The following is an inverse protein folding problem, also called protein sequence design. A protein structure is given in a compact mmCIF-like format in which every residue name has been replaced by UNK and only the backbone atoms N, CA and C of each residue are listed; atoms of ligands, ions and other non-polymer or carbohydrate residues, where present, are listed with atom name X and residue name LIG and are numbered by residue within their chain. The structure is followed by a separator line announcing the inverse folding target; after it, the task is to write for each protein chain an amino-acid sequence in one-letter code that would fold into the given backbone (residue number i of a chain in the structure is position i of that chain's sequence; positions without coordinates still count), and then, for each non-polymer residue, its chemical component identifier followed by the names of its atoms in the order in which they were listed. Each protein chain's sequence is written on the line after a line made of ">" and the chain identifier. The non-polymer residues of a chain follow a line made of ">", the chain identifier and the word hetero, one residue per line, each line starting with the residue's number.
data_IF_960754366745
#
_entry.id   IF_960754366745
#
_cell.length_a   1.000
_cell.length_b   1.000
_cell.length_c   1.000
_cell.angle_alpha   90.00
_cell.angle_beta   90.00
_cell.angle_gamma   90.00
#
_symmetry.space_group_name_H-M   'P 1'
#
loop_
_entity.id
_entity.type
_entity.pdbx_description
1 polymer ?
#
# COMPACT_ATOMS: atom_id res chain seq x y z
N UNK A 1 -76.03 -28.07 -25.71
CA UNK A 1 -74.34 -27.25 -24.62
C UNK A 1 -74.04 -28.46 -24.61
N UNK A 2 -72.86 -28.23 -25.06
CA UNK A 2 -71.82 -29.69 -24.97
C UNK A 2 -71.28 -29.47 -23.72
N UNK A 3 -71.15 -30.62 -23.02
CA UNK A 3 -70.79 -31.01 -21.58
C UNK A 3 -69.39 -30.68 -21.91
N UNK A 4 -68.53 -29.71 -21.50
CA UNK A 4 -67.13 -29.31 -21.41
C UNK A 4 -66.25 -30.07 -20.69
N UNK A 5 -67.09 -30.49 -19.26
CA UNK A 5 -65.93 -31.45 -18.14
C UNK A 5 -65.49 -32.74 -18.53
N UNK A 6 -65.15 -33.33 -19.59
CA UNK A 6 -64.35 -34.58 -19.91
C UNK A 6 -62.75 -33.30 -20.30
N UNK A 7 -62.99 -32.42 -20.84
CA UNK A 7 -62.14 -31.57 -21.57
C UNK A 7 -61.08 -30.88 -20.28
N UNK A 8 -62.15 -29.87 -19.80
CA UNK A 8 -62.11 -29.86 -18.51
C UNK A 8 -61.03 -30.48 -17.42
N UNK A 9 -61.58 -31.62 -17.24
CA UNK A 9 -60.89 -32.46 -16.55
C UNK A 9 -59.31 -33.31 -16.87
N UNK A 10 -59.26 -33.35 -18.34
CA UNK A 10 -58.36 -33.98 -19.14
C UNK A 10 -57.20 -32.51 -18.83
N UNK A 11 -57.44 -30.96 -18.63
CA UNK A 11 -56.73 -30.51 -19.02
C UNK A 11 -56.35 -30.37 -17.46
N UNK A 12 -56.69 -30.34 -16.22
CA UNK A 12 -56.83 -30.70 -15.32
C UNK A 12 -55.85 -31.36 -14.64
N UNK A 13 -56.13 -32.63 -15.24
CA UNK A 13 -55.02 -33.63 -15.18
C UNK A 13 -53.65 -33.59 -15.25
N UNK A 14 -53.28 -32.93 -16.96
CA UNK A 14 -52.31 -32.53 -17.87
C UNK A 14 -51.56 -31.93 -17.05
N UNK A 15 -52.57 -30.78 -16.47
CA UNK A 15 -52.03 -30.11 -15.88
C UNK A 15 -51.08 -29.88 -14.29
N UNK A 16 -51.71 -31.03 -13.30
CA UNK A 16 -51.42 -31.76 -12.43
C UNK A 16 -49.83 -32.54 -12.54
N UNK A 17 -49.98 -33.29 -13.78
CA UNK A 17 -49.00 -34.13 -14.30
C UNK A 17 -47.52 -33.12 -14.03
N UNK A 18 -47.67 -32.22 -14.70
CA UNK A 18 -46.88 -31.12 -15.75
C UNK A 18 -45.65 -30.70 -13.98
N UNK A 19 -46.60 -30.38 -13.33
CA UNK A 19 -46.66 -29.64 -12.25
C UNK A 19 -45.52 -30.70 -11.24
N UNK A 20 -46.10 -31.90 -10.91
CA UNK A 20 -45.73 -32.89 -10.53
C UNK A 20 -43.91 -33.04 -10.89
N UNK A 21 -43.81 -33.16 -12.26
CA UNK A 21 -42.81 -33.10 -13.13
C UNK A 21 -41.74 -32.13 -12.95
N UNK A 22 -42.11 -31.09 -12.35
CA UNK A 22 -41.35 -29.76 -12.35
C UNK A 22 -40.88 -29.63 -10.91
N UNK A 23 -42.04 -30.28 -9.96
CA UNK A 23 -41.48 -30.22 -8.48
C UNK A 23 -40.23 -31.68 -8.50
N UNK A 24 -40.26 -32.83 -8.72
CA UNK A 24 -39.31 -33.57 -9.12
C UNK A 24 -38.35 -33.09 -9.88
N UNK A 25 -38.38 -32.36 -10.66
CA UNK A 25 -36.91 -31.74 -11.55
C UNK A 25 -36.48 -30.91 -10.18
N UNK A 26 -37.22 -30.17 -10.10
CA UNK A 26 -36.34 -29.18 -9.28
C UNK A 26 -35.60 -29.54 -7.99
N UNK A 27 -36.10 -30.82 -6.76
CA UNK A 27 -35.50 -31.89 -6.32
C UNK A 27 -34.28 -32.26 -6.71
N UNK A 28 -34.12 -33.10 -7.86
CA UNK A 28 -32.91 -32.99 -8.37
C UNK A 28 -31.61 -31.82 -8.72
N UNK A 29 -32.63 -31.08 -9.30
CA UNK A 29 -31.54 -30.32 -9.61
C UNK A 29 -31.00 -29.54 -8.41
N UNK A 30 -31.85 -29.39 -7.06
CA UNK A 30 -31.65 -28.88 -5.47
C UNK A 30 -30.13 -29.86 -4.96
N UNK A 31 -30.66 -30.77 -5.25
CA UNK A 31 -29.47 -32.17 -5.01
C UNK A 31 -27.50 -31.84 -5.98
N UNK A 32 -27.96 -31.40 -7.27
CA UNK A 32 -26.69 -30.94 -7.92
C UNK A 32 -26.00 -29.74 -7.31
N UNK A 33 -27.10 -28.76 -6.93
CA UNK A 33 -26.10 -27.53 -6.25
C UNK A 33 -25.99 -27.83 -4.95
N UNK A 34 -25.72 -28.84 -4.17
CA UNK A 34 -25.13 -29.28 -3.17
C UNK A 34 -23.48 -29.52 -3.56
N UNK A 35 -23.62 -28.66 -3.71
CA UNK A 35 -21.40 -28.33 -3.70
C UNK A 35 -21.85 -28.90 -2.38
N UNK A 36 -20.78 -30.18 -2.05
CA UNK A 36 -20.05 -30.34 -0.24
C UNK A 36 -19.46 -28.78 0.02
N UNK A 37 -19.84 -27.47 0.43
CA UNK A 37 -19.28 -26.75 1.71
C UNK A 37 -19.39 -27.58 2.89
N UNK A 38 -18.65 -29.01 3.17
CA UNK A 38 -17.96 -29.54 4.21
C UNK A 38 -16.48 -29.40 4.22
N UNK A 39 -16.28 -28.19 4.86
CA UNK A 39 -15.03 -27.37 5.77
C UNK A 39 -15.71 -26.61 6.53
N UNK A 40 -16.13 -26.91 7.52
CA UNK A 40 -16.79 -26.24 8.83
C UNK A 40 -15.60 -26.60 9.53
N UNK A 41 -14.44 -25.53 9.65
CA UNK A 41 -13.33 -25.58 10.39
C UNK A 41 -13.68 -25.16 11.69
N UNK A 42 -13.85 -26.26 12.46
CA UNK A 42 -14.01 -25.60 14.07
C UNK A 42 -12.79 -25.62 14.50
N UNK A 43 -12.58 -24.03 14.67
CA UNK A 43 -11.06 -23.49 15.32
C UNK A 43 -11.36 -23.71 16.88
N UNK A 44 -11.00 -25.31 17.23
CA UNK A 44 -10.68 -24.98 18.76
C UNK A 44 -9.78 -23.62 18.87
N UNK A 45 -10.22 -22.55 19.78
CA UNK A 45 -9.79 -21.35 20.06
C UNK A 45 -9.11 -21.93 21.50
N UNK A 46 -7.85 -21.99 21.49
CA UNK A 46 -7.39 -22.26 22.98
C UNK A 46 -8.19 -21.29 23.60
N UNK A 47 -8.39 -21.48 24.99
CA UNK A 47 -9.04 -20.24 25.57
C UNK A 47 -7.71 -19.85 25.56
N UNK A 48 -7.60 -18.37 25.22
CA UNK A 48 -6.58 -17.64 26.08
C UNK A 48 -7.11 -17.11 27.35
N UNK A 49 -7.24 -17.50 27.78
CA UNK A 49 -7.34 -17.06 29.41
C UNK A 49 -6.80 -15.55 29.64
N UNK A 50 -7.15 -14.39 29.52
CA UNK A 50 -6.51 -12.98 30.05
C UNK A 50 -6.18 -13.29 31.56
N UNK A 51 -4.80 -14.05 31.80
CA UNK A 51 -4.60 -13.62 32.85
C UNK A 51 -4.63 -12.02 33.05
N UNK A 52 -5.30 -11.39 33.44
CA UNK A 52 -4.63 -9.72 33.57
C UNK A 52 -3.42 -9.38 34.32
N UNK A 53 -2.67 -8.91 33.30
CA UNK A 53 -1.38 -8.30 33.72
C UNK A 53 -1.32 -6.89 33.13
N UNK A 54 -2.07 -6.13 34.01
CA UNK A 54 -1.53 -4.85 34.00
C UNK A 54 0.30 -5.13 34.06
N UNK A 55 0.89 -4.49 33.03
CA UNK A 55 1.92 -4.63 32.98
C UNK A 55 2.25 -3.39 31.67
N UNK A 56 2.16 -2.21 32.10
CA UNK A 56 3.30 -0.98 31.56
C UNK A 56 4.29 -1.56 31.14
N UNK A 57 4.87 -0.55 29.95
CA UNK A 57 5.99 -0.95 29.29
C UNK A 57 7.63 -0.45 30.11
N UNK A 58 7.51 -1.74 31.07
CA UNK A 58 8.72 -1.73 31.67
C UNK A 58 10.13 -1.90 31.10
N UNK A 59 10.68 -0.95 30.44
CA UNK A 59 12.10 -0.48 29.97
C UNK A 59 12.86 -1.85 31.46
N UNK A 60 13.30 -2.59 30.44
CA UNK A 60 14.06 -3.43 31.65
C UNK A 60 15.31 -2.93 31.98
N UNK A 61 15.42 -2.30 33.04
CA UNK A 61 16.69 -1.53 33.71
C UNK A 61 17.43 -2.97 34.20
N UNK A 62 17.66 -3.34 33.68
CA UNK A 62 18.26 -4.27 34.50
C UNK A 62 19.56 -3.77 35.48
N UNK A 63 19.83 -4.11 36.56
CA UNK A 63 20.78 -3.95 37.04
C UNK A 63 22.59 -3.99 36.56
N UNK A 64 23.29 -3.15 36.57
CA UNK A 64 24.65 -3.99 36.21
C UNK A 64 25.35 -5.30 36.63
N UNK A 65 25.24 -5.14 37.97
CA UNK A 65 25.61 -6.52 38.43
C UNK A 65 24.86 -8.02 38.15
N UNK A 66 23.64 -7.66 37.10
CA UNK A 66 23.04 -8.98 36.70
C UNK A 66 23.51 -9.64 35.22
N UNK A 67 23.91 -7.86 34.62
CA UNK A 67 24.86 -8.29 33.23
C UNK A 67 26.32 -8.60 33.57
N UNK A 68 26.88 -8.24 34.44
CA UNK A 68 28.20 -8.77 35.34
C UNK A 68 28.24 -10.27 35.20
N UNK A 69 26.80 -10.80 35.45
CA UNK A 69 27.34 -12.40 35.65
C UNK A 69 26.79 -13.00 35.03
N UNK A 70 26.20 -12.71 33.43
CA UNK A 70 26.17 -13.75 32.66
C UNK A 70 27.06 -13.25 31.84
N UNK A 71 27.93 -12.62 31.89
CA UNK A 71 29.00 -12.25 31.21
C UNK A 71 30.20 -12.88 31.59
N UNK A 72 30.24 -13.29 32.39
CA UNK A 72 31.17 -14.26 33.19
C UNK A 72 31.78 -15.28 32.63
N UNK A 73 33.51 -14.82 32.04
CA UNK A 73 33.83 -15.77 31.69
C UNK A 73 34.52 -15.42 29.84
N UNK A 74 33.94 -13.95 29.50
CA UNK A 74 34.53 -13.34 28.15
C UNK A 74 34.59 -11.78 29.00
N UNK A 75 35.99 -11.67 29.04
CA UNK A 75 36.48 -10.47 29.64
C UNK A 75 36.21 -9.14 28.58
N UNK A 76 36.34 -9.86 27.36
CA UNK A 76 36.40 -8.80 26.08
C UNK A 76 35.37 -8.08 25.79
N UNK A 77 34.12 -9.34 26.20
CA UNK A 77 32.70 -8.84 26.14
C UNK A 77 32.23 -8.02 27.15
N UNK A 78 33.10 -8.27 28.82
CA UNK A 78 32.80 -6.66 29.67
C UNK A 78 33.55 -5.65 29.78
N UNK A 79 34.71 -5.90 28.76
CA UNK A 79 35.53 -4.76 28.02
C UNK A 79 34.16 -3.66 27.41
N UNK A 80 33.72 -4.44 26.55
CA UNK A 80 32.91 -3.43 25.38
C UNK A 80 31.36 -2.84 26.00
N UNK A 81 31.06 -4.11 27.14
CA UNK A 81 29.97 -3.50 27.94
C UNK A 81 29.95 -2.26 28.46
N UNK A 82 31.46 -2.68 29.30
CA UNK A 82 31.43 -1.27 30.08
C UNK A 82 32.03 0.03 29.61
N UNK A 83 32.65 -0.03 27.97
CA UNK A 83 33.04 0.90 27.09
C UNK A 83 31.48 1.41 26.55
N UNK A 84 30.65 0.79 25.97
CA UNK A 84 29.87 1.05 25.78
C UNK A 84 28.45 1.71 26.78
N UNK A 85 28.54 1.07 28.13
CA UNK A 85 28.26 1.96 29.05
C UNK A 85 28.27 3.16 29.65
N UNK A 86 29.59 4.12 29.54
CA UNK A 86 30.27 4.88 29.47
C UNK A 86 30.42 5.59 28.86
N UNK A 87 29.93 5.39 27.78
CA UNK A 87 29.67 6.69 26.00
C UNK A 87 28.56 7.78 27.37
N UNK A 88 29.44 9.00 27.07
CA UNK A 88 28.43 9.97 27.54
C UNK A 88 27.31 10.01 26.68
N UNK A 89 25.99 10.43 27.30
CA UNK A 89 24.59 10.50 26.41
C UNK A 89 25.18 12.07 25.76
N UNK A 90 25.84 12.17 24.85
CA UNK A 90 26.05 13.44 23.96
C UNK A 90 24.51 13.63 23.70
N UNK A 91 23.72 14.35 23.97
CA UNK A 91 22.78 15.71 23.42
C UNK A 91 23.32 16.11 22.05
N UNK A 92 23.33 15.86 21.10
CA UNK A 92 23.81 16.07 19.87
C UNK A 92 22.68 16.89 19.49
N UNK A 93 23.26 18.17 19.55
CA UNK A 93 21.71 18.74 18.64
C UNK A 93 22.17 18.68 17.58
N UNK A 94 21.34 18.67 16.47
CA UNK A 94 21.03 18.09 14.88
C UNK A 94 21.82 19.67 14.52
N UNK A 95 21.77 20.88 14.28
CA UNK A 95 22.26 21.78 13.96
C UNK A 95 23.58 21.42 14.23
N UNK A 96 24.38 21.70 15.73
CA UNK A 96 26.21 21.53 15.96
C UNK A 96 26.59 20.56 15.19
N UNK A 97 26.06 19.36 14.53
CA UNK A 97 26.04 18.06 13.66
C UNK A 97 26.34 18.66 12.60
N UNK A 98 25.13 19.43 12.06
CA UNK A 98 25.21 19.65 10.95
C UNK A 98 26.40 20.71 10.51
N UNK A 99 26.76 21.82 11.15
CA UNK A 99 27.51 22.16 10.94
C UNK A 99 29.45 22.11 11.48
N UNK A 100 29.47 21.10 12.31
CA UNK A 100 30.43 19.92 12.57
C UNK A 100 30.66 19.24 10.92
N UNK A 101 29.44 18.64 10.68
CA UNK A 101 29.75 17.79 9.39
C UNK A 101 30.25 18.74 8.19
N UNK A 102 29.65 19.61 8.12
CA UNK A 102 30.21 20.80 6.97
C UNK A 102 31.41 21.00 6.96
N UNK A 103 32.28 21.50 8.37
CA UNK A 103 33.50 22.16 8.55
C UNK A 103 34.31 20.60 8.37
N UNK A 104 34.16 19.48 8.14
CA UNK A 104 34.77 18.33 8.44
C UNK A 104 35.30 18.43 6.99
N UNK A 105 33.86 18.58 6.17
CA UNK A 105 33.95 18.61 4.64
C UNK A 105 34.71 19.41 3.50
N UNK A 106 34.43 21.00 4.39
CA UNK A 106 35.14 21.86 3.78
C UNK A 106 36.87 21.65 4.01
N UNK A 107 37.39 21.25 5.25
CA UNK A 107 38.61 20.61 5.33
C UNK A 107 38.96 19.79 4.54
N UNK A 108 38.62 18.84 4.42
CA UNK A 108 38.27 17.70 3.56
C UNK A 108 38.72 17.94 1.83
N UNK A 109 38.59 18.91 1.71
CA UNK A 109 38.06 19.76 0.31
C UNK A 109 36.73 18.83 -0.36
N UNK A 110 36.42 18.41 0.16
CA UNK A 110 34.62 17.65 -0.63
C UNK A 110 33.94 18.98 -0.81
N UNK A 111 33.85 20.11 -0.24
CA UNK A 111 33.38 20.93 -0.07
C UNK A 111 33.72 22.44 0.06
N UNK A 112 33.07 23.25 -0.63
CA UNK A 112 33.86 24.75 -1.06
C UNK A 112 33.20 25.87 0.16
N UNK A 113 33.94 26.76 0.45
CA UNK A 113 33.54 27.68 1.66
C UNK A 113 32.63 28.27 1.32
N UNK A 114 32.25 28.31 -0.25
CA UNK A 114 30.88 29.06 -0.66
C UNK A 114 30.18 27.50 -0.87
N UNK A 115 29.09 27.13 -0.20
CA UNK A 115 28.95 25.82 -0.08
C UNK A 115 26.93 26.40 -0.02
N UNK A 116 26.26 25.07 -1.01
CA UNK A 116 24.94 25.20 -1.11
C UNK A 116 24.22 25.09 0.53
N UNK A 117 25.07 24.82 1.45
CA UNK A 117 24.29 24.16 2.69
C UNK A 117 24.27 25.51 3.53
N UNK A 118 25.07 27.06 3.41
CA UNK A 118 25.00 27.95 3.73
C UNK A 118 23.98 28.87 2.75
N UNK A 119 24.08 28.64 1.48
CA UNK A 119 23.11 29.29 0.47
C UNK A 119 21.79 28.65 1.04
N UNK A 120 21.31 27.64 1.19
CA UNK A 120 20.28 26.82 1.83
C UNK A 120 19.13 27.76 3.08
N UNK A 121 20.56 27.85 3.77
CA UNK A 121 20.37 28.33 5.56
C UNK A 121 20.00 30.05 5.59
N UNK A 122 20.94 30.50 4.29
CA UNK A 122 20.02 31.77 4.15
C UNK A 122 19.40 32.10 3.17
N UNK A 123 18.51 31.55 2.43
CA UNK A 123 17.47 31.46 1.59
C UNK A 123 16.32 31.06 2.47
N UNK A 124 16.54 30.17 3.65
CA UNK A 124 15.28 30.07 4.51
C UNK A 124 15.03 31.08 5.69
N UNK A 125 16.09 31.81 6.10
CA UNK A 125 16.01 32.87 7.13
C UNK A 125 15.60 33.97 6.42
N UNK A 126 15.90 33.99 4.82
CA UNK A 126 15.57 35.37 3.92
C UNK A 126 13.83 34.89 4.02
N UNK A 127 13.33 33.57 3.95
CA UNK A 127 12.00 33.53 3.40
C UNK A 127 11.34 33.45 4.52
N UNK A 128 12.03 33.63 6.02
CA UNK A 128 11.02 33.54 6.99
C UNK A 128 10.50 34.92 7.62
N UNK A 129 11.84 36.11 6.86
CA UNK A 129 11.93 37.40 7.21
C UNK A 129 10.71 37.50 6.37
N UNK A 130 10.39 37.41 5.20
CA UNK A 130 9.86 37.87 3.97
C UNK A 130 8.52 37.17 4.11
N UNK A 131 8.00 36.22 4.56
CA UNK A 131 6.95 35.76 5.13
C UNK A 131 6.01 36.83 6.06
N UNK A 132 6.68 37.39 6.54
CA UNK A 132 5.68 38.80 7.42
C UNK A 132 5.20 39.61 6.49
N UNK A 133 5.85 39.87 5.33
CA UNK A 133 5.03 41.01 4.22
C UNK A 133 4.43 40.63 3.07
N UNK A 134 3.67 39.13 3.00
CA UNK A 134 3.04 39.30 1.16
C UNK A 134 2.33 38.18 1.53
N UNK A 135 0.98 38.31 2.23
CA UNK A 135 -0.52 37.96 1.32
C UNK A 135 -0.69 38.90 0.46
N UNK A 136 -0.43 38.03 -0.79
CA UNK A 136 -1.05 38.10 -1.77
C UNK A 136 0.29 38.48 -3.40
N UNK A 137 0.93 37.02 -3.48
CA UNK A 137 0.45 37.25 -5.24
C UNK A 137 1.40 35.62 -5.55
N UNK A 138 0.12 35.02 -6.00
CA UNK A 138 0.92 33.81 -7.26
C UNK A 138 1.41 34.13 -8.32
N UNK A 139 2.39 33.32 -8.30
CA UNK A 139 2.88 33.09 -10.01
C UNK A 139 4.10 32.24 -9.83
N UNK A 140 4.17 31.08 -10.71
CA UNK A 140 5.15 30.24 -10.50
C UNK A 140 6.45 30.16 -10.43
N UNK A 141 7.41 29.84 -10.09
CA UNK A 141 8.82 29.77 -10.83
C UNK A 141 9.07 27.72 -10.93
N UNK A 142 9.29 27.71 -12.49
CA UNK A 142 9.61 25.98 -12.50
C UNK A 142 10.55 25.46 -11.58
N UNK A 143 10.39 25.15 -10.65
CA UNK A 143 11.87 23.69 -10.36
C UNK A 143 10.60 22.88 -10.83
N UNK A 144 11.12 21.75 -11.78
CA UNK A 144 10.19 20.18 -11.66
C UNK A 144 10.32 19.69 -10.18
N UNK A 145 9.26 19.73 -9.63
CA UNK A 145 9.10 18.74 -8.53
C UNK A 145 9.07 17.81 -8.76
N UNK A 146 9.76 16.47 -8.07
CA UNK A 146 9.39 15.11 -8.54
C UNK A 146 8.07 14.68 -8.67
N UNK A 147 7.49 14.24 -9.39
CA UNK A 147 6.30 13.66 -9.84
C UNK A 147 5.56 13.10 -8.24
N UNK A 148 4.36 12.93 -7.99
CA UNK A 148 4.23 12.83 -6.51
C UNK A 148 4.27 10.88 -6.31
N UNK A 149 3.96 10.45 -7.29
CA UNK A 149 4.47 9.11 -7.91
C UNK A 149 5.84 8.85 -7.17
N UNK A 150 6.98 9.59 -7.74
CA UNK A 150 8.31 9.18 -7.99
C UNK A 150 8.44 9.42 -6.35
N UNK A 151 8.13 10.33 -5.43
CA UNK A 151 8.03 10.61 -4.29
C UNK A 151 7.43 9.52 -3.46
N UNK A 152 6.03 9.13 -3.37
CA UNK A 152 5.77 7.73 -3.23
C UNK A 152 6.61 6.27 -3.24
N UNK A 153 7.12 6.54 -4.63
CA UNK A 153 8.30 5.41 -4.82
C UNK A 153 9.22 5.33 -3.78
N UNK A 154 9.86 6.51 -3.73
CA UNK A 154 11.40 6.83 -2.97
C UNK A 154 10.76 6.05 -1.51
N UNK A 155 9.65 6.82 -0.95
CA UNK A 155 9.48 6.60 0.42
C UNK A 155 8.64 5.42 1.15
N UNK A 156 8.25 4.53 -0.12
CA UNK A 156 7.81 3.30 0.43
C UNK A 156 8.41 2.41 0.74
N UNK A 157 8.49 1.89 1.74
CA UNK A 157 9.55 0.30 2.39
C UNK A 157 8.56 -0.45 2.40
N UNK A 158 7.52 -1.14 1.82
CA UNK A 158 6.72 -2.14 1.71
C UNK A 158 7.34 -2.79 0.30
N UNK A 159 6.97 -4.33 0.21
CA UNK A 159 7.29 -5.17 -0.83
C UNK A 159 7.08 -4.70 -2.48
N UNK A 160 5.47 -4.07 -2.50
CA UNK A 160 5.42 -3.51 -3.96
C UNK A 160 5.65 -1.84 -4.22
N UNK A 161 5.61 -1.94 -5.07
CA UNK A 161 6.28 -0.27 -5.65
C UNK A 161 4.90 -0.15 -6.71
N UNK A 162 4.40 0.97 -6.57
CA UNK A 162 3.71 1.95 -7.77
C UNK A 162 4.06 3.27 -8.57
N UNK A 163 3.84 2.87 -9.99
CA UNK A 163 4.23 3.74 -10.31
C UNK A 163 3.36 4.04 -11.61
N UNK A 164 2.99 5.18 -12.23
CA UNK A 164 2.36 5.88 -12.82
C UNK A 164 2.87 6.46 -14.18
N UNK A 165 2.51 6.96 -15.51
CA UNK A 165 2.31 7.84 -16.08
C UNK A 165 1.41 8.68 -16.71
N UNK A 166 0.72 9.53 -16.11
CA UNK A 166 -0.89 10.11 -16.79
C UNK A 166 -0.51 11.68 -16.53
N UNK A 167 -0.49 12.12 -17.92
CA UNK A 167 0.01 13.76 -18.00
C UNK A 167 -1.10 14.52 -17.36
N UNK A 168 -0.08 15.66 -16.61
CA UNK A 168 -1.44 16.33 -15.79
C UNK A 168 -1.92 15.85 -14.37
N UNK A 169 -1.71 15.48 -13.88
CA UNK A 169 -2.51 14.49 -12.90
C UNK A 169 -2.11 13.73 -12.08
N UNK A 170 -2.04 13.54 -10.99
CA UNK A 170 -1.50 13.65 -9.77
C UNK A 170 -3.09 12.51 -9.16
N UNK A 171 -2.42 11.69 -8.61
CA UNK A 171 -3.21 10.60 -7.48
C UNK A 171 -3.88 11.05 -6.63
N UNK A 172 -5.13 10.78 -6.30
CA UNK A 172 -5.72 11.39 -5.27
C UNK A 172 -5.72 9.98 -4.20
N UNK A 173 -6.10 9.02 -4.86
CA UNK A 173 -5.98 7.51 -3.97
C UNK A 173 -5.53 6.71 -4.70
N UNK A 174 -4.05 5.80 -4.03
CA UNK A 174 -3.97 5.25 -4.61
C UNK A 174 -3.22 3.64 -4.07
N UNK A 175 -4.44 2.85 -3.90
CA UNK A 175 -3.97 1.58 -2.84
C UNK A 175 -2.93 0.36 -2.90
N UNK A 176 -2.11 0.43 -2.09
CA UNK A 176 -1.33 -0.72 -2.44
C UNK A 176 -2.06 -2.01 -2.70
N UNK A 177 -1.97 -2.32 -3.80
CA UNK A 177 -2.58 -3.98 -3.85
C UNK A 177 -2.04 -5.01 -2.68
N UNK A 178 -3.22 -5.76 -2.25
CA UNK A 178 -3.53 -6.99 -1.34
C UNK A 178 -2.64 -7.82 -2.03
N UNK A 179 -1.13 -8.02 -1.53
CA UNK A 179 -0.62 -9.69 -2.11
C UNK A 179 -1.12 -10.87 -1.33
N UNK A 180 -2.16 -11.57 -2.43
CA UNK A 180 -2.46 -12.44 -1.95
C UNK A 180 -1.85 -14.01 -3.02
N UNK A 181 -0.67 -13.82 -3.95
CA UNK A 181 -0.65 -14.65 -4.79
C UNK A 181 0.79 -15.02 -4.58
N UNK A 182 1.31 -16.09 -5.10
CA UNK A 182 2.86 -16.94 -4.82
C UNK A 182 3.23 -15.93 -6.01
N UNK A 183 4.21 -15.60 -5.68
CA UNK A 183 5.39 -14.84 -6.79
C UNK A 183 6.23 -13.62 -6.72
N UNK A 184 6.60 -13.26 -8.02
CA UNK A 184 6.66 -11.65 -8.12
C UNK A 184 6.86 -11.32 -9.54
N UNK A 185 6.94 -9.94 -9.65
CA UNK A 185 7.02 -9.55 -11.09
C UNK A 185 6.61 -8.28 -11.04
N UNK A 186 6.51 -7.76 -12.69
CA UNK A 186 6.08 -6.52 -12.71
C UNK A 186 4.66 -6.28 -13.46
N UNK A 187 4.13 -5.90 -13.28
CA UNK A 187 2.95 -6.06 -14.28
C UNK A 187 2.17 -4.76 -14.67
N UNK A 188 2.28 -4.05 -15.55
CA UNK A 188 2.40 -2.84 -16.21
C UNK A 188 0.55 -2.75 -17.21
N UNK A 189 0.15 -1.93 -16.96
CA UNK A 189 -1.64 -1.78 -17.47
C UNK A 189 -1.67 -0.01 -18.10
N UNK A 190 -2.24 -0.41 -19.29
CA UNK A 190 -2.95 0.45 -19.47
C UNK A 190 -4.32 1.30 -19.03
N UNK A 191 -4.43 2.55 -18.22
CA UNK A 191 -5.45 2.95 -17.87
C UNK A 191 -6.17 3.98 -18.75
N UNK A 192 -7.67 3.90 -18.39
CA UNK A 192 -8.22 4.88 -19.19
C UNK A 192 -8.81 5.79 -18.15
N UNK A 193 -8.45 6.80 -17.58
CA UNK A 193 -9.14 8.01 -16.70
C UNK A 193 -10.24 8.74 -17.74
N UNK A 194 -11.31 8.93 -16.64
CA UNK A 194 -12.23 10.16 -16.85
C UNK A 194 -12.04 11.62 -16.55
N UNK A 195 -12.51 12.70 -17.19
CA UNK A 195 -12.64 13.87 -16.21
C UNK A 195 -12.42 14.07 -14.85
N UNK A 196 -13.36 12.96 -14.38
CA UNK A 196 -13.96 12.98 -12.82
C UNK A 196 -12.42 12.24 -11.92
N UNK A 197 -11.77 12.03 -12.78
CA UNK A 197 -10.12 11.47 -12.13
C UNK A 197 -10.43 9.63 -11.91
N UNK A 198 -11.52 9.10 -12.58
CA UNK A 198 -11.89 7.62 -11.94
C UNK A 198 -11.08 7.10 -13.14
N UNK A 199 -10.73 5.69 -12.97
CA UNK A 199 -10.64 4.44 -13.77
C UNK A 199 -11.32 4.12 -14.41
N UNK A 200 -12.08 4.19 -16.01
CA UNK A 200 -13.09 3.55 -16.02
C UNK A 200 -12.61 2.09 -16.85
N UNK A 201 -11.20 1.86 -17.18
CA UNK A 201 -10.74 1.02 -17.82
C UNK A 201 -9.52 0.19 -17.29
N UNK A 202 -8.99 -0.65 -17.35
CA UNK A 202 -7.61 -1.35 -16.88
C UNK A 202 -7.07 -2.34 -18.19
N UNK A 203 -6.14 -2.63 -18.18
CA UNK A 203 -6.04 -3.49 -19.46
C UNK A 203 -4.34 -3.96 -19.01
N UNK A 204 -4.13 -4.95 -19.12
CA UNK A 204 -2.39 -4.97 -19.37
C UNK A 204 -1.65 -5.25 -20.47
N UNK A 205 -0.47 -4.71 -20.10
CA UNK A 205 0.05 -4.61 -21.26
C UNK A 205 1.18 -6.11 -21.19
N UNK A 206 1.06 -6.81 -22.32
CA UNK A 206 1.92 -7.86 -21.88
C UNK A 206 3.15 -7.62 -22.38
N UNK A 207 3.70 -6.90 -23.56
CA UNK A 207 5.09 -6.47 -23.70
C UNK A 207 5.60 -5.98 -22.91
N UNK A 208 5.04 -5.63 -21.69
CA UNK A 208 5.76 -4.36 -20.94
C UNK A 208 5.81 -5.19 -19.45
N UNK A 209 5.10 -6.22 -19.02
CA UNK A 209 4.68 -6.98 -18.25
C UNK A 209 6.01 -8.24 -17.95
N UNK A 210 6.41 -8.43 -16.46
CA UNK A 210 7.77 -9.34 -16.61
C UNK A 210 6.69 -10.88 -16.13
N UNK A 211 6.01 -11.15 -16.02
CA UNK A 211 4.99 -11.91 -15.30
C UNK A 211 3.48 -12.17 -15.99
N UNK A 212 3.14 -13.31 -16.31
CA UNK A 212 1.92 -14.26 -16.68
C UNK A 212 1.32 -14.26 -15.73
N UNK A 213 1.63 -14.08 -14.56
CA UNK A 213 0.39 -15.12 -13.10
C UNK A 213 -0.59 -13.96 -13.96
N UNK A 214 -1.37 -14.82 -13.87
CA UNK A 214 -2.96 -14.69 -13.67
C UNK A 214 -3.43 -13.77 -12.25
N UNK A 215 -2.81 -14.43 -11.37
CA UNK A 215 -3.71 -13.55 -10.10
C UNK A 215 -2.77 -12.11 -9.63
N UNK A 216 -1.31 -12.36 -9.76
CA UNK A 216 -0.83 -11.06 -10.59
C UNK A 216 -1.30 -10.05 -10.85
N UNK A 217 -2.07 -10.20 -12.20
CA UNK A 217 -2.53 -9.33 -13.45
C UNK A 217 -4.20 -8.88 -12.81
N UNK A 218 -5.02 -9.87 -12.47
CA UNK A 218 -6.37 -9.54 -11.58
C UNK A 218 -5.99 -8.86 -10.51
N UNK A 219 -5.17 -9.18 -10.00
CA UNK A 219 -5.01 -7.64 -8.49
C UNK A 219 -4.06 -6.44 -8.91
N UNK A 220 -3.74 -6.35 -9.96
CA UNK A 220 -3.46 -5.06 -10.54
C UNK A 220 -4.34 -4.60 -10.78
N UNK A 221 -4.95 -5.20 -12.01
CA UNK A 221 -6.58 -4.57 -12.23
C UNK A 221 -7.70 -4.16 -11.69
N UNK A 222 -7.76 -5.05 -10.86
CA UNK A 222 -8.71 -4.67 -9.55
C UNK A 222 -8.45 -3.58 -8.79
N UNK A 223 -7.20 -3.42 -8.62
CA UNK A 223 -6.39 -2.35 -7.82
C UNK A 223 -6.60 -1.16 -8.32
N UNK A 224 -6.17 -0.93 -9.71
CA UNK A 224 -6.21 0.47 -10.46
C UNK A 224 -7.48 0.89 -10.95
N UNK A 225 -8.67 -0.27 -11.33
CA UNK A 225 -9.83 -0.09 -11.06
C UNK A 225 -10.69 0.54 -10.03
N UNK A 226 -10.11 0.86 -8.97
CA UNK A 226 -10.52 1.61 -7.48
C UNK A 226 -10.04 2.65 -7.16
N UNK A 227 -8.65 2.95 -7.84
CA UNK A 227 -7.41 4.17 -7.99
C UNK A 227 -8.60 5.37 -8.27
N UNK A 228 -7.70 6.43 -7.90
CA UNK A 228 -8.84 7.98 -8.14
C UNK A 228 -6.77 8.86 -8.56
N UNK A 229 -7.37 9.88 -9.39
CA UNK A 229 -6.77 11.04 -9.94
C UNK A 229 -7.60 11.97 -9.45
N UNK A 230 -7.23 13.50 -9.64
CA UNK A 230 -7.79 14.28 -9.17
C UNK A 230 -8.33 14.79 -10.65
N UNK A 231 -9.20 15.61 -10.65
CA UNK A 231 -10.48 15.80 -11.90
C UNK A 231 -9.46 16.63 -12.27
N UNK A 232 -9.59 16.93 -13.53
CA UNK A 232 -9.13 17.66 -15.13
C UNK A 232 -10.47 17.81 -15.80
N UNK A 233 -11.06 18.77 -15.65
CA UNK A 233 -12.27 19.45 -17.17
C UNK A 233 -11.44 19.15 -18.37
N UNK A 234 -10.50 19.91 -18.23
CA UNK A 234 -9.81 20.23 -20.02
C UNK A 234 -9.06 18.82 -20.00
N UNK A 235 -8.91 17.59 -19.74
CA UNK A 235 -8.77 16.47 -20.16
C UNK A 235 -9.45 15.98 -20.71
N UNK A 236 -9.01 14.99 -21.98
CA UNK A 236 -10.16 14.35 -23.19
C UNK A 236 -11.01 13.27 -21.96
N UNK A 237 -12.11 13.05 -22.85
CA UNK A 237 -12.65 12.00 -22.37
C UNK A 237 -12.91 11.15 -21.06
N UNK A 238 -11.58 10.17 -22.03
CA UNK A 238 -11.15 9.18 -21.56
C UNK A 238 -9.84 9.88 -21.78
N UNK A 239 -8.93 9.83 -20.72
CA UNK A 239 -7.35 10.00 -20.77
C UNK A 239 -6.77 8.42 -20.77
N UNK A 240 -5.91 8.58 -21.76
CA UNK A 240 -5.07 6.70 -21.62
C UNK A 240 -3.53 7.22 -20.41
N UNK A 241 -3.36 6.22 -20.01
CA UNK A 241 -2.35 6.54 -19.15
C UNK A 241 -1.53 5.10 -18.64
N UNK A 242 -0.60 4.88 -18.44
CA UNK A 242 -0.01 3.95 -18.11
C UNK A 242 -0.03 4.16 -15.81
N UNK A 243 0.12 2.49 -15.59
CA UNK A 243 -0.12 2.03 -14.42
C UNK A 243 1.08 1.12 -13.92
N UNK A 244 2.13 0.79 -13.43
CA UNK A 244 3.08 0.18 -13.23
C UNK A 244 2.96 -0.58 -11.67
N UNK A 245 2.96 -2.03 -11.33
CA UNK A 245 2.91 -2.59 -10.02
C UNK A 245 4.14 -3.38 -10.06
N UNK A 246 4.38 -3.07 -9.02
CA UNK A 246 5.87 -4.31 -8.78
C UNK A 246 5.96 -5.15 -7.42
N UNK A 247 5.70 -6.31 -8.14
CA UNK A 247 5.20 -7.49 -6.54
C UNK A 247 6.77 -7.64 -6.32
N UNK A 248 6.93 -7.85 -4.98
CA UNK A 248 8.06 -8.44 -4.46
C UNK A 248 7.59 -9.92 -3.99
N UNK A 249 8.39 -10.83 -3.64
CA UNK A 249 8.11 -11.98 -2.92
C UNK A 249 7.82 -11.84 -2.01
N UNK A 250 7.56 -12.58 -0.90
CA UNK A 250 7.30 -12.10 0.70
C UNK A 250 7.86 -13.52 1.18
#
# INVERSE_FOLDING_TARGET
>A
MKNYEGKIVGILGTVIIHLAAAIIFMFFQIRSLNIDRKNEFTIEFAEFKPEAADEQEKLINLPVTSIERILQGDDDLLNIARNLANKPDVQINPEDYIDQVKEELIASGKLGEDNYIDEWKRLKEAAAEENLSFENRKNEDEMEKPDESEVMAANYQGPTRIYYDLKGRNHTYLPIPIYKCEGSGKVVLAIFVNQKGIVEEARVIETESTTTDLCLEETAISTALISRFNQDLYSPKLQAGTLSYHFVAQ
#
